data_IF_496397697243
#
_entry.id   IF_496397697243
#
_cell.length_a   1.000
_cell.length_b   1.000
_cell.length_c   1.000
_cell.angle_alpha   90.00
_cell.angle_beta   90.00
_cell.angle_gamma   90.00
#
_symmetry.space_group_name_H-M   'P 1'
#
loop_
_entity.id
_entity.type
_entity.pdbx_description
1 polymer ?
#
# COMPACT_ATOMS: atom_id res chain seq x y z
N UNK A 1 -2.54 10.57 5.44
CA UNK A 1 -1.88 10.81 3.76
C UNK A 1 -2.47 9.42 3.07
N UNK A 2 -3.21 9.75 2.02
CA UNK A 2 -3.50 8.91 1.06
C UNK A 2 -2.88 7.93 0.51
N UNK A 3 -2.64 6.71 -0.34
CA UNK A 3 -2.42 6.48 -1.59
C UNK A 3 -2.98 5.73 -2.44
N UNK A 4 -3.13 6.06 -3.55
CA UNK A 4 -4.71 5.10 -4.27
C UNK A 4 -3.75 5.10 -5.51
N UNK A 5 -4.27 3.49 -6.06
CA UNK A 5 -3.96 3.12 -7.26
C UNK A 5 -4.78 2.18 -7.55
N UNK A 6 -4.60 1.19 -8.91
CA UNK A 6 -5.36 0.28 -9.69
C UNK A 6 -3.97 -1.13 -8.80
N UNK A 7 -4.93 -2.10 -8.06
CA UNK A 7 -4.14 -3.35 -7.50
C UNK A 7 -4.05 -4.21 -8.78
N UNK A 8 -2.60 -4.77 -8.85
CA UNK A 8 -2.70 -6.16 -10.00
C UNK A 8 -3.45 -7.25 -8.95
N UNK A 9 -3.96 -7.95 -10.29
CA UNK A 9 -4.80 -9.03 -9.90
C UNK A 9 -3.52 -10.40 -8.95
N UNK A 10 -3.50 -10.55 -7.84
CA UNK A 10 -3.17 -11.36 -6.81
C UNK A 10 -3.67 -12.87 -6.82
N UNK A 11 -2.96 -14.11 -6.63
CA UNK A 11 -3.69 -14.92 -6.52
C UNK A 11 -3.72 -15.27 -5.00
N UNK A 12 -5.56 -14.84 -4.52
CA UNK A 12 -5.69 -15.37 -3.15
C UNK A 12 -5.49 -16.08 -2.47
N UNK A 13 -5.27 -16.55 -0.89
CA UNK A 13 -5.30 -17.15 -0.20
C UNK A 13 -3.94 -17.36 0.46
N UNK A 14 -3.54 -17.79 1.81
CA UNK A 14 -2.87 -18.25 2.51
C UNK A 14 -2.42 -19.69 1.76
N UNK A 15 -2.72 -20.42 1.20
CA UNK A 15 -2.41 -21.94 0.92
C UNK A 15 -1.00 -22.17 -0.11
N UNK A 16 -0.58 -22.65 -0.63
CA UNK A 16 0.51 -22.87 -1.52
C UNK A 16 -0.35 -23.36 -2.83
N UNK A 17 -0.12 -22.81 -3.93
CA UNK A 17 -0.33 -22.93 -5.06
C UNK A 17 0.62 -22.65 -6.25
N UNK A 18 0.37 -23.41 -7.96
CA UNK A 18 1.24 -23.13 -8.21
C UNK A 18 0.97 -21.70 -9.22
N UNK A 19 2.13 -21.87 -9.69
CA UNK A 19 2.81 -20.87 -10.29
C UNK A 19 3.13 -20.57 -11.72
N UNK A 20 2.96 -20.02 -12.54
CA UNK A 20 2.14 -18.77 -12.78
C UNK A 20 0.21 -19.38 -12.85
N UNK A 21 -0.45 -18.50 -12.50
CA UNK A 21 -1.98 -18.97 -12.32
C UNK A 21 -2.67 -18.06 -13.48
N UNK A 22 -3.54 -19.00 -14.51
CA UNK A 22 -4.32 -18.02 -15.63
C UNK A 22 -5.12 -16.77 -14.78
N UNK A 23 -5.11 -15.54 -15.22
CA UNK A 23 -5.91 -14.43 -14.79
C UNK A 23 -5.15 -13.75 -13.75
N UNK A 24 -3.81 -13.82 -13.08
CA UNK A 24 -3.24 -13.45 -11.80
C UNK A 24 -1.45 -12.68 -13.30
N UNK A 25 -1.31 -11.63 -12.32
CA UNK A 25 -0.86 -10.44 -12.95
C UNK A 25 0.28 -10.66 -11.90
N UNK A 26 0.25 -10.99 -10.58
CA UNK A 26 1.44 -10.94 -9.64
C UNK A 26 1.20 -12.19 -9.30
N UNK A 27 2.11 -12.89 -8.24
CA UNK A 27 1.91 -14.21 -6.96
C UNK A 27 0.86 -13.78 -6.14
N UNK A 28 2.05 -12.25 -5.54
CA UNK A 28 1.52 -11.66 -4.41
C UNK A 28 1.90 -9.71 -5.09
N UNK A 29 1.13 -9.05 -3.91
CA UNK A 29 1.91 -7.74 -4.18
C UNK A 29 1.27 -6.95 -2.00
N UNK A 30 2.10 -5.94 -1.88
CA UNK A 30 2.28 -5.56 -0.71
C UNK A 30 2.21 -4.03 -0.55
N UNK A 31 2.00 -2.90 -0.01
CA UNK A 31 2.12 -2.06 0.21
C UNK A 31 2.16 -1.95 2.03
N UNK A 32 3.60 -1.20 1.89
CA UNK A 32 4.07 -1.53 3.74
C UNK A 32 4.78 0.12 3.95
N UNK A 33 4.71 0.45 5.40
CA UNK A 33 5.34 1.00 5.90
C UNK A 33 6.55 1.04 6.59
N UNK A 34 7.57 1.91 6.35
CA UNK A 34 9.04 1.32 6.74
C UNK A 34 9.80 2.87 7.14
N UNK A 35 10.89 2.10 7.92
CA UNK A 35 11.40 3.43 8.25
C UNK A 35 12.16 3.90 7.30
N UNK A 36 13.14 5.12 7.21
CA UNK A 36 13.86 5.46 6.27
C UNK A 36 15.37 5.23 7.02
N UNK A 37 16.25 5.56 5.88
CA UNK A 37 17.70 5.15 6.36
C UNK A 37 18.12 3.72 5.61
N UNK A 38 19.31 3.78 5.91
CA UNK A 38 19.81 2.06 5.12
C UNK A 38 19.22 1.23 5.05
N UNK A 39 18.76 0.02 6.34
CA UNK A 39 17.75 -0.88 6.06
C UNK A 39 16.38 -1.04 6.03
N UNK A 40 16.00 0.08 5.95
CA UNK A 40 14.32 0.28 5.67
C UNK A 40 13.73 -1.05 6.40
N UNK A 41 13.66 -0.87 7.63
CA UNK A 41 13.02 -1.81 8.09
C UNK A 41 11.29 -1.42 8.03
N UNK A 42 10.89 -2.52 8.38
CA UNK A 42 9.19 -2.38 8.20
C UNK A 42 8.41 -1.68 9.84
N UNK A 43 7.84 -1.33 9.70
CA UNK A 43 7.01 -0.38 10.93
C UNK A 43 6.42 -1.83 11.76
N UNK A 44 6.95 -2.18 12.68
CA UNK A 44 6.31 -2.58 13.36
C UNK A 44 5.83 -2.22 15.08
N UNK A 45 4.74 -1.89 15.10
CA UNK A 45 4.29 -1.18 17.10
C UNK A 45 3.78 -2.58 17.72
N UNK A 46 4.13 -2.26 18.82
CA UNK A 46 4.21 -2.99 19.76
C UNK A 46 3.65 -2.46 21.10
N UNK A 47 2.40 -3.00 21.16
CA UNK A 47 1.56 -2.35 22.90
C UNK A 47 2.12 -3.27 23.96
N UNK A 48 1.19 -2.79 25.36
CA UNK A 48 1.51 -3.52 26.58
C UNK A 48 0.21 -4.39 26.53
N UNK A 49 -0.74 -4.52 25.92
CA UNK A 49 -1.73 -5.40 25.79
C UNK A 49 -1.04 -6.87 24.93
N UNK A 50 -0.15 -6.47 24.42
CA UNK A 50 0.44 -8.00 23.79
C UNK A 50 0.07 -7.79 22.32
N UNK A 51 -0.50 -6.69 21.72
CA UNK A 51 -0.71 -6.54 20.18
C UNK A 51 0.01 -6.24 19.42
N UNK A 52 -0.12 -5.91 18.08
CA UNK A 52 0.72 -5.68 17.45
C UNK A 52 0.25 -5.34 16.11
N UNK A 53 0.63 -4.13 15.84
CA UNK A 53 0.26 -3.57 14.62
C UNK A 53 0.97 -3.40 13.81
N UNK A 54 1.03 -4.15 12.41
CA UNK A 54 1.79 -3.89 11.64
C UNK A 54 2.14 -3.00 10.28
N UNK A 55 2.88 -2.70 9.65
CA UNK A 55 3.10 -1.48 8.51
C UNK A 55 2.89 -1.88 7.23
N UNK A 56 2.56 -3.45 7.44
CA UNK A 56 2.66 -4.13 5.88
C UNK A 56 1.19 -4.88 5.89
N UNK A 57 0.43 -4.21 5.00
CA UNK A 57 -0.83 -4.99 3.90
C UNK A 57 -0.43 -5.89 2.77
N UNK A 58 -1.03 -7.03 2.70
CA UNK A 58 -0.79 -7.61 1.71
C UNK A 58 -1.74 -7.55 0.50
N UNK A 59 -2.14 -8.35 -0.40
CA UNK A 59 -3.59 -8.59 -1.21
C UNK A 59 -4.51 -8.74 -0.87
N UNK A 60 -4.77 -9.87 0.08
CA UNK A 60 -5.63 -10.24 0.64
C UNK A 60 -6.14 -9.66 1.87
N UNK A 61 -5.00 -8.85 2.65
CA UNK A 61 -6.03 -7.47 3.65
C UNK A 61 -5.98 -6.50 3.09
N UNK A 62 -5.93 -6.11 1.87
CA UNK A 62 -6.06 -4.79 1.11
C UNK A 62 -7.46 -4.47 0.40
N UNK A 63 -8.58 -3.68 1.42
CA UNK A 63 -9.41 -3.32 0.97
C UNK A 63 -9.46 -2.70 -0.79
N UNK A 64 -10.29 -3.16 -1.49
CA UNK A 64 -10.31 -2.74 -3.04
C UNK A 64 -11.79 -2.04 -3.47
N UNK A 65 -11.67 -1.32 -4.29
CA UNK A 65 -13.28 -0.75 -4.20
C UNK A 65 -13.55 -1.56 -5.43
N UNK A 66 -15.20 -1.47 -6.15
CA UNK A 66 -15.36 -2.27 -7.27
C UNK A 66 -15.27 -2.08 -8.38
N UNK A 67 -13.75 -1.25 -9.26
CA UNK A 67 -13.02 -1.54 -9.88
C UNK A 67 -11.48 -1.74 -9.80
N UNK A 68 -11.45 -1.95 -8.86
CA UNK A 68 -9.77 -2.77 -8.16
C UNK A 68 -8.82 -1.99 -7.80
N UNK A 69 -9.31 -0.75 -7.29
CA UNK A 69 -8.40 0.02 -6.76
C UNK A 69 -8.60 0.02 -5.55
N UNK A 70 -7.31 0.58 -4.48
CA UNK A 70 -6.94 0.55 -3.49
C UNK A 70 -7.10 1.88 -2.79
N UNK A 71 -7.36 2.12 -1.73
CA UNK A 71 -6.93 3.29 -1.20
C UNK A 71 -5.85 3.61 0.23
N UNK A 72 -4.88 3.10 0.20
CA UNK A 72 -4.14 3.06 1.59
C UNK A 72 -4.04 4.07 2.12
N UNK A 73 -4.30 4.35 3.54
CA UNK A 73 -3.88 5.41 4.32
C UNK A 73 -3.07 5.42 5.56
N UNK A 74 -2.59 5.93 5.86
CA UNK A 74 -1.46 6.36 6.64
C UNK A 74 -1.99 7.31 7.63
N UNK A 75 -1.82 6.88 8.96
CA UNK A 75 -1.76 7.43 10.23
C UNK A 75 -1.43 7.21 11.40
N UNK A 76 -1.26 7.72 12.30
CA UNK A 76 -0.75 7.07 13.63
C UNK A 76 -2.49 5.92 14.19
N UNK A 77 -1.64 5.00 15.09
CA UNK A 77 -2.49 4.34 16.08
C UNK A 77 -3.98 5.06 16.50
N UNK A 78 -3.93 6.35 16.67
CA UNK A 78 -5.04 6.90 17.12
C UNK A 78 -5.67 7.33 16.35
N UNK A 79 -5.36 7.57 15.00
CA UNK A 79 -6.29 7.92 14.02
C UNK A 79 -7.37 6.27 13.73
N UNK A 80 -6.46 5.32 13.49
CA UNK A 80 -6.82 3.73 12.91
C UNK A 80 -8.68 3.76 12.93
N UNK A 81 -9.23 3.73 14.10
CA UNK A 81 -10.26 3.65 14.31
C UNK A 81 -11.12 4.66 12.87
N UNK A 82 -11.15 5.87 13.04
CA UNK A 82 -11.15 6.72 12.01
C UNK A 82 -11.24 6.29 10.77
N UNK A 83 -10.20 5.78 10.69
CA UNK A 83 -9.89 5.31 9.03
C UNK A 83 -10.35 4.37 9.02
N UNK A 84 -10.12 3.25 9.36
CA UNK A 84 -11.04 2.30 9.42
C UNK A 84 -12.36 1.87 9.49
N UNK A 85 -12.93 3.15 9.96
CA UNK A 85 -14.31 2.93 9.55
C UNK A 85 -14.90 3.80 7.90
N UNK A 86 -13.93 4.36 7.57
CA UNK A 86 -14.24 4.82 5.79
C UNK A 86 -13.49 3.41 5.47
N UNK A 87 -15.29 3.43 4.26
CA UNK A 87 -15.25 2.66 3.17
C UNK A 87 -13.98 3.20 2.41
N UNK A 88 -13.75 1.40 1.84
CA UNK A 88 -12.49 0.76 0.70
C UNK A 88 -11.13 1.61 1.37
N UNK A 89 -10.92 1.92 2.47
CA UNK A 89 -9.60 2.45 2.68
C UNK A 89 -9.14 0.93 3.68
N UNK A 90 -7.38 1.18 3.53
CA UNK A 90 -6.38 0.15 4.39
C UNK A 90 -5.74 1.07 5.20
N UNK A 91 -5.87 0.79 6.76
CA UNK A 91 -4.99 1.72 7.47
C UNK A 91 -3.84 0.51 7.38
N UNK A 92 -2.37 1.68 7.57
CA UNK A 92 -1.00 1.60 7.76
C UNK A 92 -0.48 2.31 8.23
N UNK A 93 -0.22 1.89 9.64
CA UNK A 93 0.42 3.05 10.56
C UNK A 93 1.79 3.46 10.46
N UNK A 94 1.87 5.06 11.07
CA UNK A 94 3.37 5.04 11.45
C UNK A 94 4.07 5.00 12.64
N UNK A 95 4.95 4.72 12.58
CA UNK A 95 5.59 4.12 13.80
C UNK A 95 5.52 5.07 14.82
N UNK A 96 5.04 4.65 16.29
CA UNK A 96 4.79 4.70 17.39
C UNK A 96 6.09 5.16 18.20
N UNK A 97 7.09 3.87 17.80
CA UNK A 97 8.27 4.12 18.59
C UNK A 97 9.35 5.42 18.12
N UNK A 98 9.46 5.44 16.52
CA UNK A 98 9.83 6.29 16.33
C UNK A 98 9.52 7.36 15.08
N UNK A 99 8.61 8.00 15.36
CA UNK A 99 7.35 8.88 15.15
C UNK A 99 8.26 10.54 14.31
N UNK A 100 9.30 10.61 14.50
CA UNK A 100 9.89 11.69 13.96
C UNK A 100 10.94 11.12 13.05
N UNK A 101 11.21 9.98 12.86
CA UNK A 101 12.51 9.51 11.74
C UNK A 101 11.01 9.45 10.62
N UNK A 102 11.79 9.99 9.38
CA UNK A 102 11.39 9.74 7.94
C UNK A 102 10.67 8.45 7.44
N UNK A 103 9.86 8.16 7.15
CA UNK A 103 9.46 6.83 6.93
C UNK A 103 9.13 6.67 5.52
N UNK A 104 9.29 5.44 4.86
CA UNK A 104 9.46 5.06 3.59
C UNK A 104 8.03 4.41 3.45
N UNK A 105 7.44 4.91 1.98
CA UNK A 105 6.62 3.65 1.89
C UNK A 105 6.65 2.81 0.86
N UNK A 106 6.46 1.30 0.20
CA UNK A 106 6.73 0.77 -0.33
C UNK A 106 6.03 -0.11 -0.86
N UNK A 107 5.49 -0.26 -2.42
CA UNK A 107 4.73 -0.95 -2.55
C UNK A 107 4.98 -2.03 -3.60
N UNK A 108 5.17 -3.14 -3.58
CA UNK A 108 6.08 -4.49 -3.83
C UNK A 108 5.11 -5.56 -4.82
N UNK A 109 5.25 -5.45 -6.15
CA UNK A 109 4.98 -6.62 -6.92
C UNK A 109 5.91 -7.66 -6.85
N UNK A 110 5.47 -9.26 -6.45
CA UNK A 110 6.05 -10.03 -5.82
C UNK A 110 5.99 -11.34 -7.48
N UNK A 111 6.84 -11.83 -7.80
CA UNK A 111 6.77 -12.96 -9.14
C UNK A 111 5.63 -12.58 -9.86
N UNK A 112 5.73 -11.14 -10.66
CA UNK A 112 5.00 -10.99 -11.67
C UNK A 112 4.81 -11.80 -13.07
N UNK A 113 3.92 -11.84 -13.79
CA UNK A 113 3.89 -12.98 -15.02
C UNK A 113 4.82 -12.05 -15.96
N UNK A 114 5.43 -13.05 -17.09
CA UNK A 114 6.32 -11.87 -17.75
C UNK A 114 5.75 -11.43 -19.18
N UNK A 115 3.94 -11.22 -18.64
CA UNK A 115 3.25 -10.45 -19.76
C UNK A 115 2.58 -9.23 -19.16
N UNK A 116 2.78 -8.90 -17.93
CA UNK A 116 2.04 -8.25 -17.29
C UNK A 116 2.94 -7.11 -17.52
N UNK A 117 2.79 -5.78 -18.49
CA UNK A 117 3.72 -4.88 -18.33
C UNK A 117 3.53 -3.65 -17.71
N UNK A 118 2.77 -3.58 -16.51
CA UNK A 118 2.57 -2.66 -15.40
C UNK A 118 3.81 -3.00 -14.02
N UNK A 119 4.64 -4.33 -14.66
CA UNK A 119 5.19 -4.31 -13.00
C UNK A 119 6.34 -3.75 -12.74
N UNK A 120 6.19 -3.31 -11.35
CA UNK A 120 7.47 -2.42 -10.91
C UNK A 120 8.87 -3.00 -11.45
N UNK A 121 8.99 -3.95 -11.88
CA UNK A 121 10.15 -4.42 -12.36
C UNK A 121 10.89 -3.86 -13.84
N UNK A 122 9.74 -3.93 -14.43
CA UNK A 122 10.00 -3.13 -15.63
C UNK A 122 10.52 -1.57 -15.54
N UNK A 123 10.25 -0.99 -14.10
CA UNK A 123 11.02 0.49 -14.06
C UNK A 123 12.50 0.40 -13.89
N UNK A 124 12.97 1.55 -15.11
CA UNK A 124 14.54 1.60 -14.71
C UNK A 124 14.90 2.41 -13.57
N UNK A 125 16.13 1.41 -12.85
CA UNK A 125 16.64 2.36 -11.70
C UNK A 125 17.16 3.98 -12.01
N UNK A 126 16.58 4.50 -12.16
CA UNK A 126 16.69 5.81 -12.52
C UNK A 126 16.36 7.47 -11.71
N UNK A 127 15.49 6.72 -10.58
CA UNK A 127 14.96 7.15 -9.58
C UNK A 127 14.10 8.31 -10.20
N UNK A 128 13.05 8.55 -11.25
CA UNK A 128 12.43 9.47 -12.01
C UNK A 128 11.28 8.64 -11.74
N UNK A 129 10.20 9.62 -11.22
CA UNK A 129 8.65 9.50 -11.12
C UNK A 129 7.95 9.27 -11.84
N UNK A 130 8.44 10.20 -13.46
CA UNK A 130 7.66 9.80 -14.34
C UNK A 130 8.19 9.21 -15.39
N UNK A 131 9.14 8.06 -15.15
CA UNK A 131 9.54 7.16 -15.90
C UNK A 131 8.43 5.99 -15.36
N UNK A 132 8.29 5.98 -13.68
CA UNK A 132 7.67 5.05 -13.18
C UNK A 132 6.30 5.27 -13.39
N UNK A 133 6.04 6.12 -13.29
CA UNK A 133 4.47 6.70 -13.89
C UNK A 133 4.00 6.33 -14.95
N UNK A 134 4.72 6.60 -15.94
CA UNK A 134 4.75 6.10 -17.71
C UNK A 134 4.66 4.81 -17.10
N UNK A 135 5.65 3.58 -17.12
CA UNK A 135 5.56 2.74 -17.19
C UNK A 135 4.58 1.92 -16.33
N UNK A 136 4.52 2.32 -15.18
CA UNK A 136 3.09 1.21 -14.42
C UNK A 136 2.19 1.54 -14.42
N UNK A 137 1.82 2.85 -15.67
CA UNK A 137 0.62 3.49 -15.64
C UNK A 137 -0.81 3.48 -14.59
N UNK A 138 -2.16 3.03 -14.56
CA UNK A 138 -2.81 2.95 -13.62
C UNK A 138 -2.36 2.14 -12.36
N UNK A 139 -1.39 1.60 -12.17
CA UNK A 139 -0.54 0.74 -11.01
C UNK A 139 0.68 1.70 -10.48
N UNK A 140 0.23 2.73 -10.59
CA UNK A 140 1.57 3.85 -10.31
C UNK A 140 0.72 4.15 -8.81
N UNK A 141 1.14 4.23 -7.64
CA UNK A 141 0.49 4.84 -6.81
C UNK A 141 0.59 6.41 -6.58
N UNK A 142 -0.30 6.69 -6.23
CA UNK A 142 -0.39 8.39 -6.37
C UNK A 142 -0.90 8.75 -5.41
N UNK A 143 -0.24 9.62 -4.28
CA UNK A 143 -0.02 10.29 -3.00
C UNK A 143 -0.56 11.72 -2.77
N UNK A 144 -1.69 11.73 -1.82
CA UNK A 144 -1.89 12.76 -1.71
C UNK A 144 -2.08 13.52 0.04
N UNK A 145 -2.36 14.58 0.38
CA UNK A 145 -2.23 14.85 1.64
C UNK A 145 -3.18 15.63 2.36
N UNK A 146 -4.10 15.34 3.09
CA UNK A 146 -5.69 15.78 3.27
C UNK A 146 -5.68 15.88 5.19
N UNK A 147 -6.29 16.51 5.51
CA UNK A 147 -6.75 16.04 6.81
C UNK A 147 -7.67 14.76 7.22
N UNK A 148 -7.85 14.42 8.39
CA UNK A 148 -8.33 13.22 8.92
C UNK A 148 -9.94 13.68 8.66
N UNK A 149 -10.42 14.89 8.97
CA UNK A 149 -11.57 15.23 8.55
C UNK A 149 -12.07 15.47 7.01
N UNK A 150 -11.15 15.52 6.29
CA UNK A 150 -11.92 15.48 5.01
C UNK A 150 -11.50 13.84 4.42
N UNK A 151 -10.51 13.77 4.91
CA UNK A 151 -11.21 11.62 4.74
C UNK A 151 -12.37 11.18 5.40
N UNK A 152 -12.75 11.60 6.43
CA UNK A 152 -13.44 10.68 7.04
C UNK A 152 -15.40 11.11 6.48
N UNK A 153 -15.30 12.78 5.78
CA UNK A 153 -16.16 12.99 5.65
C UNK A 153 -16.29 12.94 4.03
N UNK A 154 -15.33 13.27 3.03
CA UNK A 154 -15.37 13.00 1.50
C UNK A 154 -14.69 11.73 1.11
N UNK A 155 -14.27 10.42 1.94
CA UNK A 155 -13.52 9.92 1.76
C UNK A 155 -12.12 9.73 1.34
N UNK A 156 -11.67 8.53 0.47
CA UNK A 156 -10.09 8.71 -0.43
C UNK A 156 -10.08 10.00 -1.67
N UNK A 157 -11.63 9.96 -1.79
CA UNK A 157 -11.56 10.98 -3.08
C UNK A 157 -11.42 11.98 -3.32
N UNK A 158 -12.17 12.69 -1.92
CA UNK A 158 -12.10 13.70 -1.75
C UNK A 158 -10.52 14.52 -1.31
N UNK A 159 -9.83 13.91 -0.86
CA UNK A 159 -7.92 14.33 -1.11
C UNK A 159 -7.80 14.48 -2.32
N UNK A 160 -7.58 15.50 -2.59
CA UNK A 160 -7.04 16.18 -3.90
C UNK A 160 -5.53 16.19 -4.07
N UNK A 161 -4.56 16.54 -4.67
CA UNK A 161 -3.35 16.74 -5.01
C UNK A 161 -3.59 17.92 -5.19
#
# INVERSE_FOLDING_TARGET
MVIRGRAPQAVSGSRPVSWPRRRAEVRYWSMCTNLGGQYKPVVINRFADGSTSYGCRYNDETRLDRHGNYAFVLGTEGQRAAIEDVRNTTFVPFSVSYPTVPHMVLLRHLLPVADFPYAVQNVPMNSSAETAAAIMGAYYPLVTVCSLATLTTEGPHGCSA
#
